data_IF_132830748225
#
_entry.id   IF_132830748225
#
_cell.length_a   1.000
_cell.length_b   1.000
_cell.length_c   1.000
_cell.angle_alpha   90.00
_cell.angle_beta   90.00
_cell.angle_gamma   90.00
#
_symmetry.space_group_name_H-M   'P 1'
#
loop_
_entity.id
_entity.type
_entity.pdbx_description
1 polymer ?
#
# COMPACT_ATOMS: atom_id res chain seq x y z
N UNK A 1 22.21 -4.10 48.85
CA UNK A 1 21.94 -5.04 49.35
C UNK A 1 20.46 -5.48 48.81
N UNK A 2 20.36 -6.41 48.14
CA UNK A 2 19.19 -6.59 47.19
C UNK A 2 17.91 -7.88 48.02
N UNK A 3 16.47 -6.92 48.25
CA UNK A 3 15.78 -7.04 48.43
C UNK A 3 15.31 -9.31 48.75
N UNK A 4 15.02 -9.77 49.55
CA UNK A 4 15.48 -11.25 49.32
C UNK A 4 13.83 -11.41 49.48
N UNK A 5 12.56 -10.85 49.36
CA UNK A 5 11.69 -10.86 48.76
C UNK A 5 10.90 -10.88 47.17
N UNK A 6 11.86 -10.32 46.53
CA UNK A 6 11.96 -10.47 45.02
C UNK A 6 12.44 -11.86 44.83
N UNK A 7 13.34 -12.53 45.66
CA UNK A 7 13.75 -13.64 44.58
C UNK A 7 12.93 -15.06 45.10
N UNK A 8 12.04 -15.01 46.04
CA UNK A 8 10.85 -15.50 46.13
C UNK A 8 9.71 -15.75 45.47
N UNK A 9 9.27 -14.93 44.78
CA UNK A 9 8.70 -14.98 43.60
C UNK A 9 8.59 -15.87 42.37
N UNK A 10 10.01 -15.37 41.88
CA UNK A 10 10.65 -15.96 40.99
C UNK A 10 10.38 -17.75 40.49
N UNK A 11 10.51 -18.24 41.78
CA UNK A 11 10.17 -19.79 41.30
C UNK A 11 9.10 -20.29 42.13
N UNK A 12 7.95 -20.96 40.71
CA UNK A 12 7.04 -21.20 41.31
C UNK A 12 7.01 -22.57 40.76
N UNK A 13 7.43 -23.65 40.99
CA UNK A 13 6.66 -25.01 40.00
C UNK A 13 5.91 -25.63 41.74
N UNK A 14 5.07 -26.04 41.54
CA UNK A 14 4.34 -27.28 42.25
C UNK A 14 3.74 -27.34 43.12
N UNK A 15 2.41 -27.98 42.87
CA UNK A 15 1.71 -28.87 43.72
C UNK A 15 1.45 -29.37 45.57
N UNK A 16 0.68 -29.14 45.59
CA UNK A 16 -0.26 -30.39 46.64
C UNK A 16 -1.74 -29.75 47.30
N UNK A 17 -3.25 -30.87 46.77
CA UNK A 17 -3.50 -31.79 47.61
C UNK A 17 -4.67 -31.02 48.15
N UNK A 18 -5.89 -31.84 48.35
CA UNK A 18 -7.15 -31.98 49.12
C UNK A 18 -8.05 -32.56 48.55
N UNK A 19 -9.37 -33.23 49.27
CA UNK A 19 -9.50 -34.45 48.15
C UNK A 19 -11.40 -34.86 48.71
N UNK A 20 -11.93 -36.07 48.43
CA UNK A 20 -12.70 -36.57 48.73
C UNK A 20 -14.51 -36.66 47.58
N UNK A 21 -15.21 -37.27 47.27
CA UNK A 21 -14.95 -39.23 47.64
C UNK A 21 -16.04 -39.77 46.50
N UNK A 22 -16.07 -40.84 45.78
CA UNK A 22 -16.60 -42.08 45.56
C UNK A 22 -17.75 -42.17 44.56
N UNK A 23 -17.88 -42.98 43.91
CA UNK A 23 -18.68 -44.29 44.02
C UNK A 23 -19.02 -44.98 42.60
N UNK A 24 -17.79 -46.32 42.90
CA UNK A 24 -18.31 -47.49 41.94
C UNK A 24 -19.11 -48.08 40.44
N UNK A 25 -18.27 -49.16 40.12
CA UNK A 25 -18.96 -50.11 39.17
C UNK A 25 -18.17 -50.39 37.90
N UNK A 26 -17.66 -51.63 37.60
CA UNK A 26 -16.66 -52.33 36.65
C UNK A 26 -17.16 -53.05 35.64
N UNK A 27 -16.83 -53.42 34.28
CA UNK A 27 -17.00 -54.21 33.29
C UNK A 27 -15.31 -54.57 32.26
N UNK A 28 -14.79 -55.59 32.41
CA UNK A 28 -13.95 -56.24 31.25
C UNK A 28 -14.06 -56.54 30.52
N UNK A 29 -13.35 -56.23 29.14
CA UNK A 29 -13.05 -57.30 28.38
C UNK A 29 -11.80 -56.89 27.56
N UNK A 30 -10.95 -58.13 28.43
CA UNK A 30 -9.65 -58.79 26.97
C UNK A 30 -9.11 -58.28 25.94
N UNK A 31 -7.26 -58.16 26.07
CA UNK A 31 -6.30 -58.22 25.13
C UNK A 31 -6.62 -59.72 24.76
N UNK A 32 -5.85 -60.05 23.45
CA UNK A 32 -4.52 -60.55 23.61
C UNK A 32 -3.47 -59.75 22.55
N UNK A 33 -1.96 -60.48 22.71
CA UNK A 33 -0.76 -60.33 21.97
C UNK A 33 -0.80 -61.11 20.58
N UNK A 34 0.33 -60.06 20.16
CA UNK A 34 0.98 -60.61 19.29
C UNK A 34 1.55 -62.01 18.53
N UNK A 35 1.11 -62.27 17.47
CA UNK A 35 2.60 -63.75 16.71
C UNK A 35 3.23 -62.46 14.90
N UNK A 36 3.49 -63.25 14.54
CA UNK A 36 4.77 -63.28 13.63
C UNK A 36 5.29 -64.33 13.51
N UNK A 37 5.20 -65.04 11.61
CA UNK A 37 5.24 -65.61 10.42
C UNK A 37 5.62 -64.92 9.07
N UNK A 38 6.64 -65.11 8.58
CA UNK A 38 6.99 -65.92 7.62
C UNK A 38 6.37 -66.78 6.16
N UNK A 39 6.62 -65.83 5.19
CA UNK A 39 6.89 -66.56 4.04
C UNK A 39 6.21 -67.36 3.23
N UNK A 40 5.91 -67.42 1.60
CA UNK A 40 6.05 -67.92 0.68
C UNK A 40 5.77 -67.69 -0.85
N UNK A 41 6.78 -67.37 -1.72
CA UNK A 41 6.57 -68.41 -3.03
C UNK A 41 5.99 -67.84 -3.70
N UNK A 42 6.22 -67.41 -4.60
CA UNK A 42 6.66 -68.20 -5.93
C UNK A 42 7.30 -67.22 -7.60
N UNK A 43 8.06 -67.23 -8.52
CA UNK A 43 7.64 -67.42 -9.70
C UNK A 43 8.46 -68.37 -10.46
N UNK A 44 7.75 -69.22 -11.69
CA UNK A 44 8.81 -70.21 -12.14
C UNK A 44 9.26 -70.01 -14.06
N UNK A 45 10.06 -70.69 -14.07
CA UNK A 45 10.99 -70.96 -15.25
C UNK A 45 11.82 -70.06 -15.86
N UNK A 46 13.18 -71.14 -16.39
CA UNK A 46 14.10 -71.35 -16.90
C UNK A 46 14.67 -71.27 -18.34
N UNK A 47 15.33 -71.54 -18.71
CA UNK A 47 17.42 -71.16 -18.79
C UNK A 47 17.52 -70.61 -20.01
N UNK A 48 18.87 -69.90 -20.23
CA UNK A 48 19.79 -70.89 -20.90
C UNK A 48 21.34 -69.79 -21.47
N UNK A 49 22.22 -70.15 -20.72
CA UNK A 49 23.86 -69.97 -21.32
C UNK A 49 24.28 -69.05 -21.73
N UNK A 50 25.57 -68.89 -21.86
CA UNK A 50 26.50 -70.32 -21.75
C UNK A 50 27.51 -69.10 -21.16
N UNK A 51 29.29 -70.27 -20.06
CA UNK A 51 30.19 -70.13 -20.28
C UNK A 51 31.54 -68.88 -20.30
N UNK A 52 32.58 -68.87 -19.25
CA UNK A 52 33.08 -69.87 -18.18
C UNK A 52 34.28 -69.45 -17.42
N UNK A 53 35.00 -70.08 -16.82
CA UNK A 53 36.15 -69.16 -15.95
C UNK A 53 36.44 -69.10 -15.22
N UNK A 54 36.14 -69.83 -13.74
CA UNK A 54 36.96 -70.45 -13.36
C UNK A 54 38.18 -69.65 -12.82
N UNK A 55 38.98 -70.00 -11.67
CA UNK A 55 37.91 -70.72 -10.10
C UNK A 55 39.22 -70.26 -9.30
N UNK A 56 38.80 -70.17 -7.68
CA UNK A 56 39.26 -70.45 -6.35
C UNK A 56 40.28 -69.78 -6.23
N UNK A 57 40.52 -68.88 -4.46
CA UNK A 57 40.58 -69.58 -3.25
C UNK A 57 40.95 -68.48 -2.33
N UNK A 58 40.33 -68.61 -1.35
CA UNK A 58 40.09 -68.64 0.08
C UNK A 58 40.59 -67.36 0.71
N UNK A 59 39.13 -66.74 1.59
CA UNK A 59 39.58 -66.29 2.57
C UNK A 59 40.12 -66.83 3.48
N UNK A 60 41.12 -65.64 4.04
CA UNK A 60 42.14 -65.81 5.14
C UNK A 60 41.18 -64.73 5.76
N UNK A 61 40.89 -64.52 7.63
CA UNK A 61 40.86 -63.35 8.44
C UNK A 61 41.67 -62.71 8.99
N UNK A 62 41.08 -61.73 9.18
CA UNK A 62 41.66 -60.40 10.05
C UNK A 62 41.00 -59.19 10.58
N UNK A 63 39.95 -59.52 11.11
CA UNK A 63 39.01 -58.70 12.12
C UNK A 63 40.61 -58.15 12.93
N UNK A 64 40.93 -57.13 12.71
CA UNK A 64 41.54 -55.98 13.31
C UNK A 64 40.73 -55.32 14.54
N UNK A 65 40.69 -56.15 15.90
CA UNK A 65 40.77 -55.50 16.83
C UNK A 65 40.94 -53.82 17.03
N UNK A 66 40.24 -52.69 17.09
CA UNK A 66 40.93 -51.18 16.94
C UNK A 66 41.03 -50.99 18.93
N UNK A 67 42.42 -51.05 19.11
CA UNK A 67 42.02 -50.88 20.59
C UNK A 67 41.22 -49.14 21.09
N UNK A 68 41.30 -48.94 22.31
CA UNK A 68 39.85 -48.12 22.50
C UNK A 68 40.58 -46.49 22.93
N UNK A 69 42.06 -46.49 22.93
CA UNK A 69 42.42 -45.17 23.77
C UNK A 69 44.33 -45.25 23.29
N UNK A 70 43.81 -44.70 22.44
CA UNK A 70 45.18 -43.76 21.60
C UNK A 70 44.72 -42.42 21.38
N UNK A 71 45.48 -41.19 21.73
CA UNK A 71 45.34 -39.69 21.12
C UNK A 71 45.20 -39.53 20.07
N UNK A 72 44.35 -38.89 19.48
CA UNK A 72 43.75 -38.48 17.91
C UNK A 72 45.42 -37.33 17.63
N UNK A 73 45.77 -38.24 16.53
CA UNK A 73 46.53 -37.41 15.82
C UNK A 73 45.95 -35.99 14.95
N UNK A 74 46.55 -34.86 14.61
CA UNK A 74 46.35 -33.54 14.24
C UNK A 74 45.36 -33.97 12.84
N UNK A 75 46.37 -34.93 12.05
CA UNK A 75 45.35 -35.16 10.65
C UNK A 75 43.87 -36.62 11.06
N UNK A 76 43.59 -36.76 12.05
CA UNK A 76 42.50 -37.59 12.10
C UNK A 76 41.25 -36.77 12.38
N UNK A 77 41.90 -35.44 12.85
CA UNK A 77 41.03 -34.55 13.53
C UNK A 77 40.61 -33.78 12.58
N UNK A 78 41.68 -33.49 11.74
CA UNK A 78 40.77 -32.79 9.93
C UNK A 78 40.37 -33.79 9.25
N UNK A 79 39.94 -35.03 9.38
CA UNK A 79 39.97 -36.39 8.65
C UNK A 79 37.78 -36.03 9.26
N UNK A 80 38.07 -36.07 10.94
CA UNK A 80 36.59 -36.35 11.28
C UNK A 80 35.55 -34.76 10.76
N UNK A 81 36.13 -33.51 10.59
CA UNK A 81 35.39 -32.83 10.41
C UNK A 81 34.85 -32.72 8.91
N UNK A 82 35.11 -33.62 8.15
CA UNK A 82 34.73 -34.61 6.79
C UNK A 82 34.11 -35.50 6.62
N UNK A 83 33.84 -36.31 7.75
CA UNK A 83 32.49 -37.04 7.51
C UNK A 83 31.42 -36.82 7.83
N UNK A 84 30.78 -37.11 6.72
CA UNK A 84 28.88 -36.65 6.75
C UNK A 84 28.25 -37.08 7.96
N UNK A 85 27.57 -36.28 8.77
CA UNK A 85 26.86 -37.49 9.37
C UNK A 85 25.53 -37.52 9.22
N UNK A 86 25.72 -39.06 9.47
CA UNK A 86 24.06 -39.73 8.88
C UNK A 86 22.85 -39.38 10.59
N UNK A 87 21.91 -39.77 10.06
CA UNK A 87 21.13 -40.06 11.22
C UNK A 87 21.06 -41.27 11.55
N UNK A 88 20.77 -41.90 12.58
CA UNK A 88 20.63 -43.61 13.18
C UNK A 88 20.05 -44.19 11.92
N UNK A 89 19.31 -44.00 11.33
CA UNK A 89 17.89 -44.41 10.32
C UNK A 89 19.04 -44.38 8.79
N UNK A 90 20.84 -43.99 9.20
CA UNK A 90 21.50 -44.42 7.52
C UNK A 90 21.03 -43.52 6.58
N UNK A 91 19.90 -42.20 6.59
CA UNK A 91 19.68 -41.19 5.91
C UNK A 91 20.82 -39.94 6.15
N UNK A 92 21.35 -39.36 5.17
CA UNK A 92 22.46 -38.20 4.71
C UNK A 92 21.64 -37.42 5.34
N UNK A 93 22.20 -36.59 6.50
CA UNK A 93 21.72 -35.40 6.73
C UNK A 93 21.95 -34.44 5.53
N UNK A 94 20.86 -33.68 5.38
CA UNK A 94 21.43 -32.85 4.41
C UNK A 94 21.90 -31.65 5.09
N UNK A 95 23.23 -31.48 4.21
CA UNK A 95 24.60 -30.80 4.54
C UNK A 95 23.49 -29.26 4.66
N UNK A 96 23.88 -28.46 5.17
CA UNK A 96 23.24 -27.31 5.30
C UNK A 96 23.97 -26.45 4.46
N UNK A 97 22.89 -25.72 3.52
CA UNK A 97 23.64 -24.39 2.25
C UNK A 97 24.13 -23.60 3.20
N UNK A 98 25.72 -23.00 2.66
CA UNK A 98 26.45 -22.01 3.30
C UNK A 98 26.09 -20.47 3.70
N UNK A 99 24.77 -20.28 3.61
CA UNK A 99 24.41 -19.24 4.86
C UNK A 99 23.75 -19.69 5.73
N UNK A 100 23.33 -20.65 5.85
CA UNK A 100 22.25 -21.37 7.24
C UNK A 100 22.92 -21.55 8.68
N UNK A 101 24.24 -21.79 8.72
CA UNK A 101 25.28 -22.17 9.77
C UNK A 101 25.65 -20.85 10.28
N UNK A 102 25.77 -19.84 9.86
CA UNK A 102 25.56 -18.08 10.78
C UNK A 102 24.53 -17.88 11.24
N UNK A 103 22.90 -18.08 10.39
CA UNK A 103 22.04 -17.56 11.36
C UNK A 103 21.72 -18.69 12.46
N UNK A 104 22.24 -20.07 12.56
CA UNK A 104 22.50 -20.73 13.98
C UNK A 104 23.60 -20.45 14.77
N UNK A 105 24.50 -19.27 14.66
CA UNK A 105 25.11 -19.53 15.37
C UNK A 105 24.94 -18.28 16.21
N UNK A 106 24.00 -17.75 16.40
CA UNK A 106 23.60 -16.66 16.94
C UNK A 106 22.54 -17.19 17.95
N UNK A 107 22.10 -16.87 19.12
CA UNK A 107 21.37 -16.94 20.14
C UNK A 107 20.30 -16.24 19.86
N UNK A 108 18.50 -16.69 19.90
CA UNK A 108 17.58 -15.55 19.83
C UNK A 108 17.97 -14.23 20.10
N UNK A 109 18.41 -13.85 21.52
CA UNK A 109 18.47 -12.26 22.30
C UNK A 109 19.30 -11.57 21.32
N UNK A 110 20.71 -12.74 20.79
CA UNK A 110 21.74 -11.78 20.14
C UNK A 110 20.83 -10.98 18.70
N UNK A 111 20.33 -12.52 17.71
CA UNK A 111 19.37 -11.79 16.76
C UNK A 111 18.52 -11.07 17.17
N UNK A 112 18.27 -10.70 18.22
CA UNK A 112 16.80 -9.36 18.73
C UNK A 112 17.34 -7.96 18.80
N UNK A 113 18.54 -8.39 19.11
CA UNK A 113 19.56 -7.12 19.43
C UNK A 113 19.81 -6.53 18.32
N UNK A 114 20.71 -7.39 16.95
CA UNK A 114 21.03 -6.85 15.79
C UNK A 114 20.42 -6.78 15.28
N UNK A 115 18.85 -6.86 14.96
CA UNK A 115 17.63 -6.84 14.65
C UNK A 115 17.27 -4.96 14.83
N UNK A 116 17.47 -4.80 16.26
CA UNK A 116 16.76 -3.39 16.67
C UNK A 116 17.70 -2.22 15.91
N UNK A 117 19.09 -2.69 16.48
CA UNK A 117 20.41 -2.10 15.86
C UNK A 117 20.07 -1.59 14.40
N UNK A 118 20.09 -2.14 13.98
CA UNK A 118 20.05 -2.58 12.15
C UNK A 118 18.41 -1.80 11.86
N UNK A 119 17.67 -1.79 12.70
CA UNK A 119 16.27 -0.78 12.47
C UNK A 119 16.33 0.82 12.88
N UNK A 120 17.59 0.67 14.37
CA UNK A 120 17.75 2.02 14.32
C UNK A 120 18.67 2.83 13.46
N UNK A 121 19.62 1.94 12.83
CA UNK A 121 20.50 2.49 12.00
C UNK A 121 19.42 2.80 10.81
N UNK A 122 18.80 1.90 10.12
CA UNK A 122 18.46 2.29 8.80
C UNK A 122 17.20 3.91 9.35
N UNK A 123 16.49 3.95 10.13
CA UNK A 123 15.68 4.85 10.28
C UNK A 123 16.68 6.10 10.57
N UNK A 124 17.61 6.24 11.33
CA UNK A 124 18.48 7.49 11.06
C UNK A 124 18.82 7.67 10.24
N UNK A 125 19.36 6.67 9.35
CA UNK A 125 19.89 7.22 7.75
C UNK A 125 18.67 7.49 6.83
N UNK A 126 16.98 7.27 7.30
CA UNK A 126 16.37 7.66 6.27
C UNK A 126 15.84 9.05 6.54
N UNK A 127 15.94 9.53 7.93
CA UNK A 127 15.89 10.64 8.76
C UNK A 127 16.94 11.83 8.02
N UNK A 128 18.21 10.98 8.20
CA UNK A 128 19.53 11.70 7.27
C UNK A 128 19.11 12.56 5.87
N UNK A 129 18.44 11.38 5.44
CA UNK A 129 18.20 11.64 3.80
C UNK A 129 16.97 12.95 3.91
N UNK A 130 15.89 12.73 4.09
CA UNK A 130 15.12 13.45 4.70
C UNK A 130 15.54 15.14 4.53
N UNK A 131 16.03 15.22 6.06
CA UNK A 131 16.22 16.51 6.39
C UNK A 131 17.73 17.12 5.50
N UNK A 132 18.56 16.37 5.14
CA UNK A 132 19.98 16.54 4.27
C UNK A 132 19.33 16.95 2.51
N UNK A 133 19.61 15.56 1.74
CA UNK A 133 19.41 15.90 0.64
C UNK A 133 18.36 16.07 -0.35
N UNK A 134 17.09 15.76 0.50
CA UNK A 134 15.67 15.77 -0.07
C UNK A 134 15.50 17.14 0.19
N UNK A 135 15.52 17.66 1.67
CA UNK A 135 15.26 19.14 1.92
C UNK A 135 16.31 20.21 1.00
N UNK A 136 17.34 20.14 1.04
CA UNK A 136 17.82 20.41 -0.31
C UNK A 136 17.76 20.65 -1.37
N UNK A 137 17.27 19.77 -1.97
CA UNK A 137 16.33 19.37 -3.16
C UNK A 137 15.25 20.24 -3.53
N UNK A 138 14.32 19.73 -2.98
CA UNK A 138 13.13 20.74 -2.48
C UNK A 138 13.06 22.06 -2.63
N UNK A 139 14.20 22.47 -1.85
CA UNK A 139 14.69 24.17 -1.00
C UNK A 139 15.06 24.96 -2.91
N UNK A 140 15.32 24.11 -3.99
CA UNK A 140 16.63 24.88 -4.33
C UNK A 140 15.57 24.63 -5.64
N UNK A 141 14.61 23.50 -5.83
CA UNK A 141 14.00 23.13 -7.68
C UNK A 141 12.66 23.41 -7.26
N UNK A 142 11.47 23.11 -5.78
CA UNK A 142 10.41 23.59 -6.07
C UNK A 142 10.40 24.94 -5.45
N UNK A 143 11.21 25.69 -4.28
CA UNK A 143 10.68 26.87 -3.13
C UNK A 143 11.54 27.84 -3.57
N UNK A 144 12.21 28.08 -4.76
CA UNK A 144 13.41 29.27 -5.41
C UNK A 144 14.34 29.53 -3.87
N UNK A 145 14.64 28.08 -3.43
CA UNK A 145 15.91 28.56 -2.17
C UNK A 145 15.53 28.64 -1.06
N UNK A 146 13.90 29.00 -1.08
CA UNK A 146 12.77 28.62 0.33
C UNK A 146 13.62 27.88 1.01
N UNK A 147 13.44 28.00 2.47
CA UNK A 147 13.08 26.62 3.46
C UNK A 147 12.23 25.65 3.41
N UNK A 148 12.01 24.29 3.05
CA UNK A 148 10.85 23.43 2.70
C UNK A 148 9.88 23.64 4.19
N UNK A 149 10.52 23.62 5.48
CA UNK A 149 9.12 23.47 6.37
C UNK A 149 9.15 24.88 7.06
N UNK A 150 9.98 25.76 6.73
CA UNK A 150 9.41 27.33 7.23
C UNK A 150 8.13 27.61 6.36
N UNK A 151 9.06 27.15 5.11
CA UNK A 151 7.56 27.45 3.78
C UNK A 151 6.05 26.55 3.83
N UNK A 152 6.41 24.75 4.45
CA UNK A 152 5.13 24.53 4.51
C UNK A 152 4.44 25.38 6.12
N UNK A 153 5.11 25.60 6.99
CA UNK A 153 4.19 26.01 8.44
C UNK A 153 3.61 27.59 7.59
N UNK A 154 4.33 28.45 6.92
CA UNK A 154 3.16 29.61 5.78
C UNK A 154 2.48 29.18 5.42
N UNK A 155 2.50 28.19 4.44
CA UNK A 155 1.71 27.39 3.54
C UNK A 155 0.40 26.90 4.50
N UNK A 156 0.63 26.72 5.31
CA UNK A 156 -0.60 25.81 6.07
C UNK A 156 -1.19 26.85 6.96
N UNK A 157 -0.24 27.67 7.75
CA UNK A 157 -0.64 28.69 8.91
C UNK A 157 -0.92 30.34 8.66
N UNK A 158 -0.14 30.55 7.74
CA UNK A 158 -0.31 31.83 7.13
C UNK A 158 -1.24 33.01 7.22
N UNK A 159 -2.42 32.10 7.27
CA UNK A 159 -3.51 33.19 7.85
C UNK A 159 -3.94 33.32 9.07
N UNK A 160 -3.24 32.57 9.90
CA UNK A 160 -3.57 32.70 11.46
C UNK A 160 -2.86 33.84 11.83
N UNK A 161 -3.79 34.88 12.75
CA UNK A 161 -3.27 36.07 13.10
C UNK A 161 -1.84 35.68 14.25
N UNK A 162 -2.24 34.83 15.05
CA UNK A 162 -1.28 34.44 16.24
C UNK A 162 -0.02 34.18 16.01
N UNK A 163 -0.27 33.15 14.74
CA UNK A 163 1.21 32.40 14.20
C UNK A 163 1.82 33.58 13.39
N UNK A 164 0.96 34.66 12.86
CA UNK A 164 1.86 35.47 11.56
C UNK A 164 2.72 36.65 13.15
N UNK A 165 1.80 37.06 13.93
CA UNK A 165 2.68 37.53 15.50
C UNK A 165 3.49 36.81 16.00
N UNK A 166 3.66 35.76 16.25
CA UNK A 166 4.68 34.81 16.69
C UNK A 166 6.09 35.15 15.89
N UNK A 167 5.83 34.28 14.51
CA UNK A 167 6.76 34.82 13.19
C UNK A 167 7.60 36.13 13.58
N UNK A 168 6.67 36.90 13.36
CA UNK A 168 7.19 38.18 13.38
C UNK A 168 7.79 38.73 14.67
N UNK A 169 7.39 38.67 15.58
CA UNK A 169 8.37 38.74 17.28
C UNK A 169 9.28 37.99 17.33
N UNK A 170 9.75 37.05 16.68
CA UNK A 170 10.47 35.96 16.48
C UNK A 170 11.73 36.24 15.68
N UNK A 171 11.24 37.20 14.51
CA UNK A 171 12.37 37.58 13.44
C UNK A 171 12.76 36.62 12.80
N UNK A 172 11.64 35.53 12.53
CA UNK A 172 11.27 33.92 12.05
C UNK A 172 11.75 34.30 10.25
N UNK A 173 11.13 35.87 9.57
CA UNK A 173 10.19 36.25 8.51
C UNK A 173 10.81 35.97 7.12
N UNK A 174 12.22 35.58 7.06
CA UNK A 174 13.28 34.82 6.39
C UNK A 174 13.34 33.17 6.72
N UNK A 175 12.72 32.83 7.30
CA UNK A 175 12.69 31.27 7.37
C UNK A 175 11.10 30.90 7.14
N UNK A 176 10.33 31.46 7.59
CA UNK A 176 8.80 31.09 7.17
C UNK A 176 8.15 32.76 6.12
N UNK A 177 8.08 32.62 4.62
CA UNK A 177 7.76 33.76 3.65
C UNK A 177 6.35 34.29 4.60
N UNK A 178 5.98 35.00 4.68
CA UNK A 178 4.30 35.73 5.22
C UNK A 178 3.87 35.91 3.88
N UNK A 179 2.68 35.61 3.20
CA UNK A 179 2.05 36.98 2.55
C UNK A 179 1.81 38.26 2.75
N UNK A 180 1.65 39.34 2.33
CA UNK A 180 1.22 40.08 3.00
C UNK A 180 -0.34 40.15 2.86
N UNK A 181 -0.95 41.20 3.61
CA UNK A 181 -2.54 41.20 3.91
C UNK A 181 -3.12 41.68 2.54
N UNK A 182 -4.41 41.11 2.47
CA UNK A 182 -4.40 41.50 0.89
C UNK A 182 -5.09 43.08 1.66
N UNK A 183 -5.04 43.62 0.54
CA UNK A 183 -5.28 45.43 0.23
C UNK A 183 -7.18 45.14 -0.30
N UNK A 184 -7.90 46.03 0.22
CA UNK A 184 -9.27 46.24 -0.55
C UNK A 184 -9.27 46.06 -1.89
N UNK A 185 -8.03 46.11 -2.78
CA UNK A 185 -7.96 46.54 -4.36
C UNK A 185 -7.72 45.13 -4.75
N UNK A 186 -7.10 44.29 -3.63
CA UNK A 186 -7.14 42.29 -4.16
C UNK A 186 -8.36 42.13 -3.74
N UNK A 187 -9.01 41.99 -2.75
CA UNK A 187 -10.17 41.70 -2.65
C UNK A 187 -11.84 41.86 -4.06
N UNK A 188 -11.45 42.96 -4.51
CA UNK A 188 -12.12 43.57 -5.84
C UNK A 188 -12.07 42.46 -6.55
N UNK A 189 -11.04 42.19 -7.19
CA UNK A 189 -10.04 41.93 -8.29
C UNK A 189 -10.82 39.52 -7.94
N UNK A 190 -10.64 39.32 -7.01
CA UNK A 190 -11.43 37.93 -6.14
C UNK A 190 -12.80 38.06 -6.57
N UNK A 191 -13.42 39.20 -6.56
CA UNK A 191 -14.60 38.78 -7.32
C UNK A 191 -14.88 38.66 -8.87
N UNK A 192 -14.22 38.67 -9.82
CA UNK A 192 -13.73 37.83 -10.81
C UNK A 192 -14.04 37.11 -10.92
N UNK A 193 -12.95 35.87 -10.13
CA UNK A 193 -12.97 34.63 -10.37
C UNK A 193 -13.62 33.34 -9.90
N UNK A 194 -14.93 33.69 -9.59
CA UNK A 194 -16.45 33.07 -9.21
C UNK A 194 -16.16 33.08 -7.85
N UNK A 195 -17.64 32.34 -7.67
CA UNK A 195 -17.85 32.37 -5.93
C UNK A 195 -17.44 31.56 -5.25
N UNK A 196 -17.34 30.64 -5.58
CA UNK A 196 -16.08 29.65 -4.71
C UNK A 196 -15.00 30.23 -4.59
N UNK A 197 -14.46 30.63 -5.60
CA UNK A 197 -12.90 31.58 -5.34
C UNK A 197 -12.71 32.49 -4.54
N UNK A 198 -13.92 33.54 -4.88
CA UNK A 198 -13.88 34.72 -4.34
C UNK A 198 -14.37 34.47 -2.61
N UNK A 199 -14.55 33.05 -2.33
CA UNK A 199 -15.26 32.58 -0.53
C UNK A 199 -13.77 32.19 -0.18
N UNK A 200 -12.84 31.22 -0.85
CA UNK A 200 -11.60 31.13 -0.48
C UNK A 200 -10.61 31.92 -0.29
N UNK A 201 -11.02 33.14 -0.90
CA UNK A 201 -10.00 33.93 -0.88
C UNK A 201 -9.95 35.37 -0.08
N UNK A 202 -11.19 35.77 -0.14
CA UNK A 202 -12.42 37.29 0.97
C UNK A 202 -12.46 36.34 2.19
N UNK A 203 -13.09 35.21 2.25
CA UNK A 203 -13.89 34.64 3.81
C UNK A 203 -13.16 34.50 4.78
N UNK A 204 -12.45 33.25 4.22
CA UNK A 204 -11.67 32.46 5.01
C UNK A 204 -9.87 32.55 4.64
N UNK A 205 -9.46 32.80 3.49
CA UNK A 205 -8.19 33.07 3.38
C UNK A 205 -7.37 31.89 3.00
N UNK A 206 -6.36 31.88 1.77
CA UNK A 206 -6.08 30.52 1.02
C UNK A 206 -5.49 29.69 2.25
N UNK A 207 -4.39 30.00 3.00
CA UNK A 207 -4.29 28.82 4.30
C UNK A 207 -4.96 28.41 5.04
N UNK A 208 -6.25 29.21 5.43
CA UNK A 208 -7.29 28.57 6.30
C UNK A 208 -8.04 27.70 5.62
N UNK A 209 -8.29 27.70 4.51
CA UNK A 209 -8.79 27.11 3.40
C UNK A 209 -8.07 25.69 3.46
N UNK A 210 -7.40 25.74 3.25
CA UNK A 210 -6.35 24.69 3.17
C UNK A 210 -6.48 23.78 4.55
N UNK A 211 -6.24 24.20 5.55
CA UNK A 211 -6.42 23.33 6.89
C UNK A 211 -8.00 23.33 7.18
N UNK A 212 -9.02 23.49 6.63
CA UNK A 212 -10.36 23.06 6.06
C UNK A 212 -10.37 22.00 5.58
N UNK A 213 -9.54 22.14 4.34
CA UNK A 213 -9.88 20.90 3.13
C UNK A 213 -9.50 20.05 4.12
N UNK A 214 -7.52 19.93 4.89
CA UNK A 214 -7.12 18.58 5.86
C UNK A 214 -8.11 18.56 6.80
N UNK A 215 -8.90 18.91 7.42
CA UNK A 215 -9.98 18.65 8.74
C UNK A 215 -11.09 18.14 8.18
N UNK A 216 -11.38 18.29 6.70
CA UNK A 216 -12.62 17.39 5.90
C UNK A 216 -11.93 16.44 5.78
N UNK A 217 -10.34 15.94 5.12
CA UNK A 217 -9.94 14.76 4.58
C UNK A 217 -9.97 13.83 6.06
N UNK A 218 -9.36 14.69 7.24
CA UNK A 218 -9.43 13.44 8.15
C UNK A 218 -10.59 13.15 8.94
N UNK A 219 -11.55 13.84 9.01
CA UNK A 219 -13.04 13.62 9.00
C UNK A 219 -13.23 12.55 8.19
N UNK A 220 -13.26 12.46 6.54
CA UNK A 220 -13.45 11.27 5.84
C UNK A 220 -12.51 10.13 6.05
N UNK A 221 -11.59 9.87 6.85
CA UNK A 221 -10.45 9.04 6.95
C UNK A 221 -11.16 8.72 8.52
N UNK A 222 -11.72 9.57 8.95
CA UNK A 222 -12.09 8.71 10.56
C UNK A 222 -13.35 7.75 10.47
N UNK A 223 -14.15 8.55 9.80
CA UNK A 223 -15.32 8.11 9.17
C UNK A 223 -15.35 6.78 8.35
N UNK A 224 -14.49 6.80 7.61
CA UNK A 224 -14.55 5.78 6.54
C UNK A 224 -13.28 4.80 7.51
N UNK A 225 -12.67 4.54 8.18
CA UNK A 225 -11.56 3.78 8.84
C UNK A 225 -12.87 2.99 10.23
N UNK A 226 -13.80 3.91 10.61
CA UNK A 226 -14.67 3.34 11.49
C UNK A 226 -15.27 2.16 10.70
N UNK A 227 -16.28 2.97 9.65
CA UNK A 227 -17.16 1.77 8.84
C UNK A 227 -16.22 0.59 8.46
N UNK A 228 -15.07 0.89 8.21
CA UNK A 228 -14.42 -0.54 7.70
C UNK A 228 -14.29 -1.79 8.95
N UNK A 229 -14.01 -0.93 9.51
CA UNK A 229 -13.57 -1.49 11.41
C UNK A 229 -15.41 -2.12 11.70
N UNK A 230 -16.25 -1.78 11.09
CA UNK A 230 -17.31 -1.93 11.91
C UNK A 230 -18.16 -3.08 10.25
N UNK A 231 -17.54 -2.72 9.32
CA UNK A 231 -17.94 -3.85 8.05
C UNK A 231 -17.06 -5.26 8.41
N UNK A 232 -15.63 -5.37 8.50
CA UNK A 232 -14.22 -5.80 8.42
C UNK A 232 -15.57 -7.20 9.13
N UNK A 233 -16.18 -7.39 10.50
CA UNK A 233 -16.91 -8.74 10.71
C UNK A 233 -17.94 -9.32 10.00
N UNK A 234 -18.54 -8.54 9.15
CA UNK A 234 -19.49 -9.36 7.74
C UNK A 234 -18.95 -9.19 6.71
N UNK A 235 -18.34 -8.09 6.02
CA UNK A 235 -18.40 -8.05 4.77
C UNK A 235 -17.02 -8.64 4.04
N UNK A 236 -16.98 -9.29 3.20
CA UNK A 236 -15.90 -9.78 2.01
C UNK A 236 -15.03 -8.83 1.69
N UNK A 237 -13.44 -9.50 1.48
CA UNK A 237 -12.42 -8.46 1.21
C UNK A 237 -12.81 -7.47 0.40
N UNK A 238 -13.44 -7.96 -1.25
CA UNK A 238 -13.58 -6.67 -2.11
C UNK A 238 -14.60 -5.63 -1.77
N UNK A 239 -15.44 -6.10 -1.09
CA UNK A 239 -16.59 -4.86 -0.44
C UNK A 239 -15.60 -4.10 0.33
N UNK A 240 -14.69 -4.31 1.29
CA UNK A 240 -13.82 -3.76 2.26
C UNK A 240 -12.47 -2.74 1.36
N UNK A 241 -12.37 -3.35 0.31
CA UNK A 241 -11.09 -2.52 -0.62
C UNK A 241 -11.92 -1.55 -1.83
N UNK A 242 -13.39 -1.44 -1.60
CA UNK A 242 -14.28 -0.78 -2.38
C UNK A 242 -14.89 0.85 -1.47
N UNK A 243 -14.27 0.42 -0.55
CA UNK A 243 -14.98 1.64 1.24
C UNK A 243 -13.60 2.86 0.76
N UNK A 244 -12.40 2.25 0.30
CA UNK A 244 -11.27 2.87 0.47
C UNK A 244 -11.15 3.85 -0.86
N UNK A 245 -12.00 2.59 -1.95
CA UNK A 245 -11.74 3.37 -3.29
C UNK A 245 -13.26 4.83 -3.14
N UNK A 246 -14.04 4.05 -2.43
CA UNK A 246 -15.85 5.73 -1.65
C UNK A 246 -14.76 7.13 -1.24
N UNK A 247 -13.98 6.40 0.13
CA UNK A 247 -13.32 7.59 0.82
C UNK A 247 -12.22 8.12 -0.42
N UNK A 248 -11.23 7.83 -1.19
CA UNK A 248 -11.40 8.77 -2.16
C UNK A 248 -12.40 9.43 -3.37
N UNK A 249 -12.78 8.95 -3.37
CA UNK A 249 -13.92 9.86 -4.29
C UNK A 249 -14.66 10.98 -3.09
N UNK A 250 -15.02 10.72 -2.08
CA UNK A 250 -15.64 11.68 -0.97
C UNK A 250 -13.84 12.52 -0.65
N UNK A 251 -13.29 12.41 -0.12
CA UNK A 251 -12.09 13.58 -0.34
C UNK A 251 -11.58 14.56 -1.29
N UNK A 252 -11.57 13.48 -2.48
CA UNK A 252 -11.11 14.14 -3.56
C UNK A 252 -11.87 14.99 -4.73
N UNK A 253 -13.17 13.97 -4.74
CA UNK A 253 -13.86 15.04 -5.89
C UNK A 253 -14.23 16.25 -5.57
N UNK A 254 -14.78 16.62 -4.18
CA UNK A 254 -15.15 18.25 -4.17
C UNK A 254 -13.96 19.09 -3.92
N UNK A 255 -12.56 18.79 -3.14
CA UNK A 255 -11.56 19.27 -2.85
C UNK A 255 -10.87 19.21 -3.90
N UNK A 256 -9.97 19.00 -4.90
CA UNK A 256 -9.43 19.04 -5.97
C UNK A 256 -9.54 20.17 -7.01
N UNK A 257 -11.14 20.78 -6.64
CA UNK A 257 -11.25 22.19 -7.98
C UNK A 257 -10.60 23.14 -6.43
N UNK A 258 -11.00 23.24 -5.01
CA UNK A 258 -11.17 24.18 -4.81
C UNK A 258 -9.48 25.17 -4.41
N UNK A 259 -8.27 23.41 -4.34
CA UNK A 259 -6.74 23.73 -4.32
C UNK A 259 -6.38 22.50 -4.67
N UNK A 260 -6.21 22.86 -6.16
CA UNK A 260 -5.67 21.67 -7.09
C UNK A 260 -4.35 21.21 -6.50
N UNK A 261 -3.27 22.04 -6.33
CA UNK A 261 -1.89 22.41 -5.85
C UNK A 261 -1.06 21.71 -4.37
N UNK A 262 -2.56 22.00 -3.42
CA UNK A 262 -2.45 20.99 -2.26
C UNK A 262 -2.92 19.97 -2.68
N UNK A 263 -3.95 19.57 -3.20
CA UNK A 263 -4.38 18.18 -3.02
C UNK A 263 -2.98 17.22 -3.64
N UNK A 264 -2.64 17.86 -4.77
CA UNK A 264 -1.22 17.11 -5.53
C UNK A 264 -0.34 16.80 -4.45
N UNK A 265 0.42 18.32 -3.97
CA UNK A 265 1.33 18.26 -2.84
C UNK A 265 0.80 16.95 -1.65
N UNK A 266 -0.66 16.89 -1.24
CA UNK A 266 -0.63 15.94 -0.09
C UNK A 266 -1.04 14.55 -0.80
N UNK A 267 -1.44 14.01 -2.19
CA UNK A 267 -1.15 13.18 -3.16
C UNK A 267 0.27 12.61 -2.80
N UNK A 268 1.08 13.56 -3.23
CA UNK A 268 2.54 12.97 -3.30
C UNK A 268 3.27 12.66 -1.81
N UNK A 269 3.04 13.44 -1.16
CA UNK A 269 3.80 13.31 0.50
C UNK A 269 3.08 11.86 0.99
N UNK A 270 1.77 11.91 1.06
CA UNK A 270 0.96 10.63 1.15
C UNK A 270 1.27 9.10 0.15
N UNK A 271 2.22 9.16 -0.17
CA UNK A 271 2.17 8.68 -1.60
C UNK A 271 3.81 8.05 -0.96
N UNK A 272 4.72 9.18 -0.76
CA UNK A 272 5.73 9.23 -0.07
C UNK A 272 6.39 8.08 1.11
N UNK A 273 5.23 8.64 2.25
CA UNK A 273 5.09 7.97 3.08
C UNK A 273 4.52 6.53 2.83
N UNK A 274 3.65 6.26 2.09
CA UNK A 274 3.03 4.80 1.72
C UNK A 274 4.22 3.95 1.38
N UNK A 275 5.08 4.19 0.78
CA UNK A 275 6.47 3.92 -0.08
C UNK A 275 7.29 3.23 0.89
N UNK A 276 7.69 4.71 2.00
CA UNK A 276 8.50 4.26 3.17
C UNK A 276 7.91 3.47 4.21
N UNK A 277 6.79 3.75 4.73
CA UNK A 277 6.11 2.35 5.19
C UNK A 277 5.88 1.19 5.10
N UNK A 278 5.74 1.08 3.75
CA UNK A 278 5.69 -0.26 2.95
C UNK A 278 7.46 -0.80 3.25
N UNK A 279 8.15 -0.07 2.47
CA UNK A 279 9.89 -0.27 2.83
C UNK A 279 10.14 -1.13 3.89
N UNK A 280 9.65 -0.42 4.71
CA UNK A 280 10.60 -1.12 6.39
C UNK A 280 9.00 -1.59 6.84
N UNK A 281 8.64 -2.21 6.19
CA UNK A 281 7.86 -3.44 6.30
C UNK A 281 7.81 -4.27 5.46
N UNK A 282 8.32 -4.48 4.63
CA UNK A 282 8.89 -5.33 3.88
C UNK A 282 10.12 -5.79 4.28
N UNK A 283 11.07 -4.90 4.79
CA UNK A 283 12.73 -4.48 5.55
C UNK A 283 12.33 -5.66 7.07
N UNK A 284 11.21 -5.78 7.00
CA UNK A 284 10.63 -6.26 8.75
C UNK A 284 11.25 -5.28 9.71
N UNK A 285 11.60 -4.32 9.89
CA UNK A 285 11.92 -3.43 10.79
C UNK A 285 11.14 -3.12 12.26
N UNK A 286 11.59 -3.45 13.64
CA UNK A 286 10.79 -3.14 14.48
C UNK A 286 11.11 -1.60 15.08
N UNK A 287 10.16 -0.96 14.94
CA UNK A 287 8.57 -1.62 16.22
C UNK A 287 7.13 -1.96 14.73
N UNK A 288 7.28 -1.02 13.52
CA UNK A 288 6.36 -0.44 13.23
C UNK A 288 5.99 -1.50 11.78
N UNK A 289 6.96 -2.56 11.36
CA UNK A 289 6.48 -3.69 10.30
C UNK A 289 5.98 -4.46 11.03
N UNK A 290 5.71 -5.11 12.52
CA UNK A 290 4.44 -6.09 12.77
C UNK A 290 3.02 -5.75 12.35
N UNK A 291 2.89 -4.33 13.27
CA UNK A 291 1.54 -3.90 13.52
C UNK A 291 1.33 -3.57 12.23
N UNK A 292 2.05 -2.74 11.41
CA UNK A 292 1.51 -2.48 9.17
C UNK A 292 1.07 -4.06 8.93
N UNK A 293 1.78 -4.64 9.23
CA UNK A 293 1.37 -5.91 8.56
C UNK A 293 0.14 -6.45 9.08
N UNK A 294 -0.11 -6.65 9.93
CA UNK A 294 -1.27 -7.12 10.74
C UNK A 294 -2.46 -6.36 10.35
N UNK A 295 -2.07 -4.88 10.30
CA UNK A 295 -3.07 -3.70 9.39
C UNK A 295 -3.93 -4.05 8.28
N UNK A 296 -2.28 -4.26 7.57
CA UNK A 296 -2.90 -4.33 6.32
C UNK A 296 -2.99 -5.96 5.52
N UNK A 297 -3.25 -6.99 6.35
CA UNK A 297 -2.98 -8.68 6.24
C UNK A 297 -4.46 -8.30 5.39
N UNK A 298 -5.85 -8.14 5.51
CA UNK A 298 -7.29 -8.25 5.68
C UNK A 298 -7.37 -7.76 4.00
N UNK A 299 -6.26 -6.66 3.92
CA UNK A 299 -6.86 -5.84 2.88
C UNK A 299 -6.10 -6.68 1.50
N UNK A 300 -4.84 -7.39 1.78
CA UNK A 300 -3.94 -8.01 0.68
C UNK A 300 -4.57 -9.09 -0.43
N UNK A 301 -4.29 -8.76 -1.35
CA UNK A 301 -5.06 -9.33 -2.27
C UNK A 301 -4.00 -10.78 -2.95
N UNK A 302 -4.89 -11.88 -3.58
CA UNK A 302 -4.30 -12.88 -4.22
C UNK A 302 -2.81 -12.87 -4.88
N UNK A 303 -3.10 -11.41 -5.72
CA UNK A 303 -2.05 -10.76 -6.33
C UNK A 303 -0.43 -9.87 -5.46
N UNK A 304 -0.82 -9.47 -4.30
CA UNK A 304 0.22 -8.95 -3.83
C UNK A 304 0.85 -10.55 -2.91
N UNK A 305 0.16 -11.28 -3.05
CA UNK A 305 0.70 -12.48 -1.92
C UNK A 305 2.25 -12.90 -3.03
N UNK A 306 2.37 -12.63 -4.27
CA UNK A 306 3.36 -12.67 -5.26
C UNK A 306 5.06 -12.07 -5.22
N UNK A 307 4.91 -11.04 -4.43
CA UNK A 307 5.88 -10.12 -3.94
C UNK A 307 5.78 -9.73 -2.01
N UNK A 308 7.23 -9.17 -1.96
CA UNK A 308 7.20 -8.60 -0.62
C UNK A 308 6.59 -7.16 -0.38
N UNK A 309 6.68 -6.44 -1.52
CA UNK A 309 5.29 -5.18 -1.64
C UNK A 309 3.99 -5.65 -1.90
N UNK A 310 2.96 -4.96 -0.70
CA UNK A 310 1.69 -5.12 -1.12
C UNK A 310 1.48 -3.59 -2.10
N UNK A 311 1.10 -3.96 -3.43
CA UNK A 311 0.78 -3.24 -4.50
C UNK A 311 -0.95 -1.92 -4.37
N UNK A 312 -1.40 -3.15 -4.00
CA UNK A 312 -2.55 -2.83 -4.25
C UNK A 312 -3.07 -1.09 -4.27
N UNK A 313 -2.73 -1.23 -2.34
CA UNK A 313 -3.10 0.69 -2.12
C UNK A 313 -1.95 1.45 -2.53
N UNK A 314 -1.10 1.13 -3.59
CA UNK A 314 -0.20 1.82 -3.99
C UNK A 314 -0.46 2.36 -5.55
N UNK A 315 -1.07 1.29 -5.68
CA UNK A 315 -1.99 1.57 -7.34
C UNK A 315 -3.43 2.05 -7.43
N UNK A 316 -3.99 2.16 -5.91
CA UNK A 316 -5.05 3.02 -5.83
C UNK A 316 -4.79 4.55 -5.87
N UNK A 317 -3.98 4.95 -5.11
CA UNK A 317 -3.44 6.46 -4.67
C UNK A 317 -2.73 6.58 -5.82
N UNK A 318 -1.87 5.98 -6.87
CA UNK A 318 -1.20 6.60 -8.36
C UNK A 318 -2.18 6.45 -8.83
N UNK A 319 -3.25 5.85 -9.09
CA UNK A 319 -3.86 5.76 -10.44
C UNK A 319 -5.20 6.90 -10.06
N UNK A 320 -5.52 7.51 -8.60
CA UNK A 320 -6.00 8.91 -8.74
C UNK A 320 -4.88 10.04 -8.89
N UNK A 321 -3.56 9.85 -8.16
CA UNK A 321 -2.98 10.95 -8.65
C UNK A 321 -2.57 11.23 -9.79
N UNK A 322 -1.78 10.48 -10.45
CA UNK A 322 -1.45 10.66 -12.05
C UNK A 322 -1.99 11.82 -12.94
N UNK A 323 -3.50 11.18 -13.13
CA UNK A 323 -4.76 12.47 -13.63
C UNK A 323 -4.38 13.70 -13.57
N UNK A 324 -4.15 14.09 -12.08
CA UNK A 324 -4.32 15.20 -11.81
C UNK A 324 -2.56 15.87 -11.75
N UNK A 325 -1.60 14.86 -11.57
CA UNK A 325 -0.29 15.57 -11.87
C UNK A 325 -0.37 15.67 -13.51
N UNK A 326 -0.62 15.02 -14.15
CA UNK A 326 -0.19 15.27 -15.43
C UNK A 326 -1.63 16.54 -16.56
N UNK A 327 -2.44 16.98 -15.60
CA UNK A 327 -3.78 18.01 -15.86
C UNK A 327 -2.67 19.38 -15.28
N UNK A 328 -1.71 19.42 -14.02
CA UNK A 328 -1.66 20.51 -13.60
C UNK A 328 -0.32 20.91 -14.29
N UNK A 329 0.79 19.26 -15.08
CA UNK A 329 1.93 19.87 -15.83
C UNK A 329 1.66 21.11 -17.06
N UNK A 330 0.36 21.23 -17.10
CA UNK A 330 0.32 21.97 -18.28
C UNK A 330 -0.36 23.66 -18.26
N UNK A 331 -0.65 23.37 -17.03
CA UNK A 331 -1.24 24.59 -16.58
C UNK A 331 -0.74 25.94 -16.03
N UNK A 332 -0.90 26.97 -17.01
CA UNK A 332 -0.34 28.16 -16.15
C UNK A 332 0.06 28.52 -14.50
N UNK A 333 1.03 29.00 -13.60
CA UNK A 333 1.45 29.09 -12.74
C UNK A 333 1.02 30.52 -12.39
N UNK A 334 0.39 31.28 -10.71
CA UNK A 334 0.30 32.26 -10.41
C UNK A 334 1.75 32.72 -9.79
N UNK A 335 2.46 33.62 -10.13
CA UNK A 335 4.02 33.60 -9.82
C UNK A 335 4.55 34.79 -8.61
N UNK A 336 3.16 35.19 -8.18
CA UNK A 336 3.02 36.36 -7.18
C UNK A 336 2.91 35.59 -5.63
N UNK A 337 3.48 36.45 -4.68
CA UNK A 337 3.75 36.61 -2.98
C UNK A 337 4.60 35.00 -3.05
N UNK A 338 4.43 34.75 -1.82
CA UNK A 338 5.50 33.77 -1.25
C UNK A 338 5.50 32.40 -1.41
N UNK A 339 3.97 32.30 -1.82
CA UNK A 339 3.83 31.16 -2.02
C UNK A 339 3.85 31.08 -3.93
N UNK A 340 4.51 31.75 -4.58
CA UNK A 340 4.28 31.64 -6.07
C UNK A 340 4.74 30.71 -6.69
N UNK A 341 3.79 30.27 -7.78
CA UNK A 341 3.64 28.67 -8.28
C UNK A 341 2.52 27.77 -7.67
N UNK A 342 1.87 28.04 -6.64
CA UNK A 342 1.08 27.23 -5.94
C UNK A 342 -0.34 27.73 -5.66
N UNK A 343 -0.63 28.53 -7.09
CA UNK A 343 -2.11 28.88 -7.29
C UNK A 343 -2.25 28.55 -8.67
N UNK A 344 -3.12 27.90 -9.30
CA UNK A 344 -3.99 27.80 -10.91
C UNK A 344 -5.20 28.78 -11.29
N UNK A 345 -5.10 29.23 -12.31
CA UNK A 345 -6.16 30.28 -12.59
C UNK A 345 -7.19 29.33 -13.38
N UNK A 346 -6.91 28.52 -13.69
CA UNK A 346 -7.94 27.40 -14.75
C UNK A 346 -8.00 25.80 -13.75
N UNK A 347 -9.42 26.17 -13.92
CA UNK A 347 -9.91 24.18 -13.93
C UNK A 347 -10.27 23.50 -14.99
N UNK A 348 -10.09 22.26 -14.97
CA UNK A 348 -10.12 21.02 -15.95
C UNK A 348 -10.52 19.66 -15.23
N UNK A 349 -11.70 19.55 -15.97
CA UNK A 349 -12.40 18.16 -15.63
C UNK A 349 -11.58 17.21 -15.50
N UNK A 350 -10.47 16.67 -16.44
CA UNK A 350 -9.42 15.70 -16.53
C UNK A 350 -8.35 15.96 -14.86
N UNK A 351 -8.36 16.65 -14.29
CA UNK A 351 -8.07 16.54 -12.98
C UNK A 351 -8.67 15.26 -11.81
N UNK A 352 -9.72 15.38 -12.37
CA UNK A 352 -10.36 13.93 -11.35
C UNK A 352 -10.70 12.81 -12.21
N UNK A 353 -10.10 12.85 -13.60
CA UNK A 353 -10.12 11.79 -14.27
C UNK A 353 -9.69 10.45 -13.07
N UNK A 354 -8.89 10.20 -12.38
CA UNK A 354 -8.53 9.04 -12.16
C UNK A 354 -9.41 8.64 -10.78
N UNK A 355 -9.81 9.67 -9.95
CA UNK A 355 -10.61 9.30 -8.93
C UNK A 355 -11.60 8.91 -9.21
N UNK A 356 -12.38 9.52 -10.53
CA UNK A 356 -13.91 8.96 -11.11
C UNK A 356 -13.78 7.96 -11.61
N UNK A 357 -12.48 7.24 -12.62
CA UNK A 357 -12.13 5.95 -12.98
C UNK A 357 -11.97 4.85 -11.86
N UNK A 358 -10.78 4.99 -10.88
CA UNK A 358 -10.58 4.30 -9.75
C UNK A 358 -12.05 4.45 -8.75
N UNK A 359 -11.94 5.30 -8.71
CA UNK A 359 -13.04 5.54 -7.25
C UNK A 359 -14.42 4.90 -7.61
N UNK A 360 -15.25 5.49 -8.45
CA UNK A 360 -16.64 5.15 -8.99
C UNK A 360 -16.37 4.37 -10.18
N UNK A 361 -16.04 4.16 -11.34
CA UNK A 361 -15.79 3.46 -12.35
C UNK A 361 -15.26 1.87 -11.70
N UNK A 362 -14.25 1.68 -11.20
CA UNK A 362 -13.85 0.23 -10.93
C UNK A 362 -14.65 -0.26 -10.17
N UNK A 363 -15.32 0.44 -8.73
CA UNK A 363 -16.00 0.38 -7.62
C UNK A 363 -17.54 0.01 -8.56
N UNK A 364 -18.34 0.55 -9.16
CA UNK A 364 -19.27 0.40 -9.82
C UNK A 364 -19.26 -1.38 -10.58
N UNK A 365 -18.40 -1.26 -11.48
CA UNK A 365 -17.97 -2.30 -13.02
C UNK A 365 -18.16 -3.59 -12.31
N UNK A 366 -17.07 -3.61 -10.57
CA UNK A 366 -17.00 -5.27 -9.58
C UNK A 366 -18.43 -5.54 -8.94
N UNK A 367 -19.38 -4.13 -8.33
CA UNK A 367 -20.71 -4.48 -7.22
C UNK A 367 -20.73 -4.94 -8.15
N UNK A 368 -21.73 -4.59 -9.34
CA UNK A 368 -22.85 -4.35 -10.64
C UNK A 368 -22.25 -6.09 -11.01
N UNK A 369 -21.07 -6.05 -11.76
CA UNK A 369 -20.62 -7.10 -12.55
C UNK A 369 -20.44 -8.94 -11.39
N UNK A 370 -20.33 -8.52 -10.30
CA UNK A 370 -20.04 -9.89 -9.40
C UNK A 370 -21.85 -9.96 -8.88
N UNK A 371 -22.88 -8.99 -9.20
CA UNK A 371 -24.49 -9.29 -8.38
C UNK A 371 -25.32 -9.71 -9.81
N UNK A 372 -24.87 -9.36 -11.19
CA UNK A 372 -25.63 -9.18 -12.09
C UNK A 372 -24.67 -9.53 -13.33
N UNK A 373 -23.64 -9.85 -13.42
CA UNK A 373 -22.50 -10.11 -13.99
C UNK A 373 -22.55 -11.36 -15.27
N UNK A 374 -23.91 -11.78 -15.83
CA UNK A 374 -24.17 -12.99 -16.30
C UNK A 374 -23.64 -13.23 -17.49
N UNK A 375 -23.33 -12.32 -18.84
CA UNK A 375 -22.76 -11.81 -19.92
C UNK A 375 -21.48 -11.81 -19.73
N UNK A 376 -20.51 -12.78 -20.17
CA UNK A 376 -18.70 -12.10 -20.00
C UNK A 376 -18.55 -11.81 -21.24
N UNK A 377 -17.04 -11.33 -21.38
CA UNK A 377 -16.40 -10.84 -22.67
C UNK A 377 -16.27 -12.37 -23.03
N UNK A 378 -16.19 -12.11 -24.43
CA UNK A 378 -15.67 -13.37 -24.94
C UNK A 378 -14.29 -13.77 -25.11
N UNK A 379 -13.00 -12.93 -25.11
CA UNK A 379 -11.68 -12.15 -25.18
C UNK A 379 -11.28 -13.03 -24.14
N UNK A 380 -12.24 -13.77 -22.99
CA UNK A 380 -11.56 -14.46 -21.62
C UNK A 380 -11.13 -12.93 -20.59
N UNK A 381 -10.68 -13.72 -19.49
CA UNK A 381 -10.72 -12.98 -18.11
C UNK A 381 -12.03 -12.21 -17.48
N UNK A 382 -12.74 -12.73 -17.27
CA UNK A 382 -13.93 -13.05 -16.02
C UNK A 382 -14.51 -11.73 -16.27
N UNK A 383 -14.61 -10.78 -17.20
CA UNK A 383 -15.65 -9.08 -16.61
C UNK A 383 -16.34 -9.60 -17.52
N UNK A 384 -17.67 -8.47 -17.21
CA UNK A 384 -18.81 -9.38 -17.80
C UNK A 384 -19.40 -7.50 -18.37
N UNK A 385 -20.10 -7.83 -19.52
CA UNK A 385 -20.63 -6.84 -20.19
C UNK A 385 -21.63 -5.46 -19.35
N UNK A 386 -22.20 -6.19 -18.24
CA UNK A 386 -23.04 -5.52 -17.13
C UNK A 386 -22.54 -4.92 -16.27
N UNK A 387 -21.35 -5.29 -15.80
CA UNK A 387 -19.91 -4.29 -15.11
C UNK A 387 -19.48 -3.33 -16.19
N UNK A 388 -19.15 -3.06 -17.43
CA UNK A 388 -18.91 -2.47 -18.18
C UNK A 388 -19.67 -1.23 -18.52
N UNK A 389 -20.85 -1.69 -18.53
CA UNK A 389 -22.26 -0.94 -18.64
C UNK A 389 -21.98 0.02 -17.33
N UNK A 390 -21.80 -0.62 -16.28
CA UNK A 390 -22.03 -0.10 -14.80
C UNK A 390 -20.90 1.17 -14.89
N UNK A 391 -19.78 0.67 -15.15
CA UNK A 391 -18.57 1.47 -15.37
C UNK A 391 -18.92 2.94 -15.83
N UNK A 392 -19.36 2.33 -17.49
CA UNK A 392 -19.62 3.94 -18.63
C UNK A 392 -20.59 4.49 -18.01
N UNK A 393 -21.72 4.15 -17.09
CA UNK A 393 -22.73 4.83 -16.34
C UNK A 393 -22.00 5.87 -15.45
N UNK A 394 -21.38 5.31 -14.69
CA UNK A 394 -20.43 5.95 -13.18
C UNK A 394 -19.63 6.95 -13.24
N UNK A 395 -19.27 6.47 -14.46
CA UNK A 395 -18.04 7.68 -15.07
C UNK A 395 -18.60 8.84 -16.02
N UNK A 396 -19.21 8.55 -16.69
CA UNK A 396 -20.28 9.21 -17.47
C UNK A 396 -21.30 10.59 -16.58
N UNK A 397 -21.66 9.86 -15.12
CA UNK A 397 -22.54 10.14 -14.02
C UNK A 397 -21.37 11.12 -13.01
N UNK A 398 -20.13 10.90 -13.03
CA UNK A 398 -19.10 11.04 -12.33
C UNK A 398 -18.88 12.93 -12.97
N UNK A 399 -18.31 12.39 -14.79
CA UNK A 399 -18.31 13.59 -15.43
C UNK A 399 -19.02 14.84 -15.28
N UNK A 400 -19.97 14.26 -15.47
CA UNK A 400 -21.47 15.29 -15.83
C UNK A 400 -21.48 16.26 -14.18
N UNK A 401 -21.49 15.55 -13.07
CA UNK A 401 -21.65 15.93 -11.95
C UNK A 401 -20.70 17.07 -11.24
N UNK A 402 -19.15 16.47 -11.89
CA UNK A 402 -17.85 17.61 -11.54
C UNK A 402 -17.92 18.64 -13.07
N UNK A 403 -18.73 18.47 -13.82
CA UNK A 403 -18.50 19.77 -14.89
C UNK A 403 -20.04 20.70 -13.93
N UNK A 404 -20.88 19.97 -13.64
CA UNK A 404 -22.19 20.59 -12.94
C UNK A 404 -21.35 21.77 -10.98
N UNK A 405 -20.40 20.69 -11.32
CA UNK A 405 -19.50 21.47 -9.96
C UNK A 405 -18.63 22.90 -10.50
N UNK A 406 -17.84 22.79 -11.38
CA UNK A 406 -17.62 23.46 -11.86
C UNK A 406 -18.15 25.15 -12.24
N UNK A 407 -19.15 24.31 -12.78
CA UNK A 407 -20.25 25.83 -13.76
C UNK A 407 -20.76 26.16 -12.16
N UNK A 408 -21.35 25.59 -11.17
CA UNK A 408 -21.56 26.14 -9.91
C UNK A 408 -20.39 26.92 -9.08
N UNK A 409 -19.17 26.57 -8.91
CA UNK A 409 -18.20 27.23 -8.14
C UNK A 409 -18.28 28.16 -8.85
N UNK A 410 -18.31 28.23 -10.17
CA UNK A 410 -18.00 29.82 -11.41
C UNK A 410 -16.24 29.95 -12.06
N UNK A 411 -15.72 28.68 -11.72
CA UNK A 411 -14.68 29.13 -12.22
C UNK A 411 -14.37 28.64 -13.36
N UNK A 412 -12.62 29.21 -14.03
CA UNK A 412 -12.70 29.06 -15.24
C UNK A 412 -12.30 27.80 -16.04
N UNK A 413 -12.94 27.51 -17.17
CA UNK A 413 -12.65 26.13 -17.25
C UNK A 413 -11.74 26.31 -18.45
N UNK A 414 -10.46 24.88 -18.40
CA UNK A 414 -9.48 25.33 -19.76
C UNK A 414 -10.53 24.78 -20.59
N UNK A 415 -10.66 25.02 -22.20
CA UNK A 415 -11.15 24.81 -22.94
C UNK A 415 -12.88 25.05 -23.12
N UNK A 416 -13.05 25.35 -22.29
CA UNK A 416 -15.04 25.43 -22.62
C UNK A 416 -14.90 26.78 -23.41
N UNK A 417 -14.24 28.37 -24.10
CA UNK A 417 -14.28 28.71 -24.61
C UNK A 417 -14.20 27.86 -25.75
N UNK A 418 -14.08 27.06 -26.42
CA UNK A 418 -14.34 26.33 -27.65
C UNK A 418 -16.14 25.83 -28.30
N UNK A 419 -16.48 25.80 -27.49
CA UNK A 419 -18.12 26.22 -27.40
C UNK A 419 -18.89 26.94 -27.34
N UNK A 420 -18.57 28.00 -27.65
CA UNK A 420 -19.18 29.54 -27.43
C UNK A 420 -21.04 29.39 -26.93
N UNK A 421 -21.14 28.38 -26.39
CA UNK A 421 -22.81 28.22 -26.07
C UNK A 421 -22.72 28.82 -24.40
N UNK A 422 -24.04 29.26 -23.80
CA UNK A 422 -23.88 29.53 -22.56
C UNK A 422 -24.09 28.35 -21.92
N UNK A 423 -23.67 28.22 -20.50
CA UNK A 423 -24.18 27.01 -19.70
C UNK A 423 -25.26 27.32 -19.18
N UNK A 424 -26.29 27.88 -19.44
CA UNK A 424 -27.50 27.71 -18.67
C UNK A 424 -28.41 27.09 -19.99
N UNK A 425 -27.73 26.88 -20.96
CA UNK A 425 -28.87 26.09 -22.40
C UNK A 425 -28.67 25.01 -22.20
N UNK A 426 -30.00 24.15 -22.44
CA UNK A 426 -29.90 22.67 -22.14
C UNK A 426 -28.61 21.83 -23.42
N UNK A 427 -28.48 22.60 -24.70
CA UNK A 427 -27.99 22.25 -25.82
C UNK A 427 -25.97 21.90 -25.23
N UNK A 428 -25.91 22.70 -23.89
CA UNK A 428 -24.64 22.80 -23.68
C UNK A 428 -24.36 21.29 -22.69
N UNK A 429 -25.66 21.19 -22.33
CA UNK A 429 -25.23 19.90 -21.11
C UNK A 429 -25.45 18.48 -21.99
N UNK A 430 -26.30 19.00 -23.02
CA UNK A 430 -26.65 17.89 -24.16
C UNK A 430 -25.11 17.48 -24.46
N UNK A 431 -24.62 18.00 -25.03
CA UNK A 431 -22.85 17.88 -25.60
C UNK A 431 -22.02 17.28 -24.49
N UNK A 432 -22.19 18.33 -23.33
CA UNK A 432 -21.31 18.09 -22.24
C UNK A 432 -21.48 16.11 -21.81
N UNK A 433 -23.20 15.44 -21.71
CA UNK A 433 -23.37 14.58 -21.49
C UNK A 433 -23.23 13.14 -22.42
N UNK A 434 -23.35 14.12 -24.28
CA UNK A 434 -22.54 13.08 -25.23
C UNK A 434 -21.48 12.56 -25.12
N UNK A 435 -20.20 13.96 -24.73
CA UNK A 435 -19.09 13.97 -24.66
C UNK A 435 -18.66 12.91 -23.60
N UNK A 436 -19.08 13.33 -22.48
CA UNK A 436 -18.48 11.86 -21.50
C UNK A 436 -19.50 10.82 -21.60
N UNK A 437 -20.91 10.53 -22.18
CA UNK A 437 -20.51 8.74 -22.42
C UNK A 437 -19.59 8.08 -23.45
N UNK A 438 -19.77 9.02 -24.61
CA UNK A 438 -18.16 8.65 -25.79
C UNK A 438 -17.06 8.36 -24.50
N UNK A 439 -16.14 9.31 -23.76
CA UNK A 439 -15.30 9.26 -22.92
C UNK A 439 -15.36 7.87 -22.14
N UNK A 440 -16.66 7.92 -21.64
CA UNK A 440 -16.65 6.35 -20.80
C UNK A 440 -16.82 5.42 -21.60
N UNK A 441 -17.52 5.27 -22.42
CA UNK A 441 -17.57 4.47 -23.23
C UNK A 441 -16.03 3.63 -23.53
N UNK A 442 -15.27 4.60 -24.11
CA UNK A 442 -14.41 4.02 -24.81
C UNK A 442 -13.41 3.59 -23.24
N UNK A 443 -13.18 4.17 -22.33
CA UNK A 443 -12.74 3.94 -21.19
C UNK A 443 -12.86 2.53 -21.05
N UNK A 444 -14.40 2.32 -20.73
CA UNK A 444 -14.78 0.86 -20.54
C UNK A 444 -14.85 -0.08 -21.10
N UNK A 445 -14.83 0.03 -22.67
CA UNK A 445 -13.97 -0.96 -23.40
C UNK A 445 -12.80 -1.16 -23.43
N UNK A 446 -12.02 -0.14 -23.09
CA UNK A 446 -10.15 -0.84 -22.70
C UNK A 446 -10.51 -1.38 -21.08
N UNK A 447 -10.64 -0.79 -20.14
CA UNK A 447 -11.17 -1.11 -18.88
C UNK A 447 -11.19 -3.44 -19.38
N UNK A 448 -12.44 -3.43 -20.45
CA UNK A 448 -12.97 -4.93 -20.83
C UNK A 448 -11.52 -5.50 -21.64
N UNK A 449 -11.00 -5.10 -22.13
CA UNK A 449 -9.85 -5.34 -23.39
C UNK A 449 -8.41 -5.49 -22.28
N UNK A 450 -8.17 -4.77 -21.09
CA UNK A 450 -6.80 -4.81 -20.64
C UNK A 450 -7.03 -5.78 -19.56
N UNK A 451 -6.92 -7.27 -19.44
CA UNK A 451 -7.16 -8.30 -18.71
C UNK A 451 -5.85 -8.93 -18.15
N UNK A 452 -4.31 -7.94 -18.28
CA UNK A 452 -3.28 -8.62 -17.87
C UNK A 452 -2.26 -7.52 -17.50
N UNK A 453 -2.80 -6.10 -18.03
CA UNK A 453 -1.91 -5.24 -17.39
C UNK A 453 -3.00 -4.35 -15.95
N UNK A 454 -2.55 -3.47 -15.02
CA UNK A 454 -2.71 -3.03 -14.22
C UNK A 454 -4.31 -1.87 -14.33
N UNK A 455 -5.33 -2.28 -14.18
CA UNK A 455 -6.64 -1.54 -14.49
C UNK A 455 -6.56 -0.12 -13.63
N UNK A 456 -6.02 -0.15 -12.18
CA UNK A 456 -5.99 0.88 -11.67
C UNK A 456 -4.88 1.73 -12.07
N UNK A 457 -4.01 1.33 -12.99
CA UNK A 457 -3.39 2.98 -13.25
C UNK A 457 -2.89 2.97 -14.97
N UNK A 458 -3.48 1.93 -15.52
CA UNK A 458 -3.76 2.41 -17.03
C UNK A 458 -5.01 2.94 -17.24
N UNK A 459 -6.26 2.26 -16.59
CA UNK A 459 -6.96 2.96 -17.43
C UNK A 459 -7.57 4.21 -16.74
N UNK A 460 -7.61 4.91 -16.19
CA UNK A 460 -7.43 6.24 -15.31
C UNK A 460 -6.74 7.36 -16.34
N UNK A 461 -5.48 6.59 -16.69
CA UNK A 461 -4.71 7.69 -17.79
C UNK A 461 -5.72 7.78 -19.42
N UNK A 462 -6.13 6.35 -19.49
CA UNK A 462 -6.95 6.08 -20.99
C UNK A 462 -8.30 7.32 -20.60
N UNK A 463 -8.69 7.33 -19.49
CA UNK A 463 -10.26 8.13 -19.25
C UNK A 463 -9.52 10.29 -19.48
N UNK A 464 -8.32 10.07 -18.53
CA UNK A 464 -7.47 11.73 -18.72
C UNK A 464 -7.90 11.99 -19.91
N UNK A 465 -7.08 11.36 -21.07
CA UNK A 465 -6.84 11.16 -22.30
C UNK A 465 -8.19 11.80 -23.11
N UNK A 466 -8.94 10.87 -22.93
CA UNK A 466 -10.76 11.08 -23.49
C UNK A 466 -10.90 12.21 -23.03
N UNK A 467 -11.01 12.74 -21.92
CA UNK A 467 -12.09 13.44 -20.69
C UNK A 467 -11.08 14.72 -21.81
N UNK A 468 -9.86 15.07 -22.45
CA UNK A 468 -9.29 16.06 -22.48
C UNK A 468 -9.03 16.45 -23.96
N UNK A 469 -9.05 15.20 -24.99
CA UNK A 469 -9.26 14.71 -26.23
C UNK A 469 -10.51 15.49 -26.45
N UNK A 470 -11.98 15.22 -25.78
CA UNK A 470 -12.90 15.52 -26.32
C UNK A 470 -13.30 16.61 -25.90
N UNK A 471 -12.69 17.30 -24.99
CA UNK A 471 -13.16 18.93 -24.15
C UNK A 471 -14.29 18.74 -23.35
N UNK A 472 -14.48 17.52 -22.34
CA UNK A 472 -15.63 17.31 -21.75
C UNK A 472 -15.86 18.49 -20.91
#
# INVERSE_FOLDING_TARGET
MMDHRLCQRLSGTGASEEPSSDSDGPGAVLKPCKAKTMRDSVPLGDPAADRAGAEAAEQYSGARKRRRHTISTFDEAVQEDRKIRTTPGGRRKKLMGPGLASFLSLTAAQAQVRKWVYAVYVYLVSLLIIFGPIRKYVAERALHGQDPFGWALSYLLGNISGFRFWVLMLNLDHWSPLPPRPDAVLENASCLLGSVEHIRQSTFGPANTRLLISAYCVLVLITGLAIVFQLSAIAEVDTRRKVFHGMMVLMFLPTVFVDPTFCSLALGLVLAIFLLLDLFRASQLPPISRPLTYFLAPYVDGRDHRGPVIISHIFLLIGCSIPLWLSLSDLPRIDTGPWAGWDVPTRDVSMVSGVICVGMGDAAASLVGRRYGRLKWFWGGGKSLEGSVAFAAAVSCGLIAVRAWLVLGGWQVSGADSSGLPSSTLSFWLWTALKAVIAAGGTSATEAILTGCNDNVVVPIVLWLLVRGLGV
#
